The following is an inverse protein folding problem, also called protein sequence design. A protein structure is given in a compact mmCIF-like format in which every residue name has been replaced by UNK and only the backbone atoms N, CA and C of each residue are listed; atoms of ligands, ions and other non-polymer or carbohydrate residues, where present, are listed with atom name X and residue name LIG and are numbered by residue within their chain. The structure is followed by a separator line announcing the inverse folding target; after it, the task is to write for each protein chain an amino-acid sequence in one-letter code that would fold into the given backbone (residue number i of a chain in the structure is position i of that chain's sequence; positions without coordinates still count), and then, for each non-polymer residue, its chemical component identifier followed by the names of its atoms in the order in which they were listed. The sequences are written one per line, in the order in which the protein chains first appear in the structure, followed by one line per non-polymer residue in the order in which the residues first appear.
data_IF_824973647343
#
_entry.id   IF_824973647343
#
_cell.length_a   1.000
_cell.length_b   1.000
_cell.length_c   1.000
_cell.angle_alpha   90.00
_cell.angle_beta   90.00
_cell.angle_gamma   90.00
#
_symmetry.space_group_name_H-M   'P 1'
#
loop_
_entity.id
_entity.type
_entity.pdbx_description
1 polymer ?
#
# COMPACT_ATOMS: atom_id res chain seq x y z
N UNK A 1 -53.21 -14.77 41.66
CA UNK A 1 -52.31 -14.38 41.44
C UNK A 1 -51.16 -14.74 41.02
N UNK A 2 -50.19 -15.45 40.09
CA UNK A 2 -49.03 -15.96 40.11
C UNK A 2 -48.13 -14.93 39.32
N UNK A 3 -47.26 -14.71 39.57
CA UNK A 3 -46.16 -14.10 39.17
C UNK A 3 -45.43 -14.82 37.58
N UNK A 4 -45.43 -13.62 36.91
CA UNK A 4 -44.59 -13.42 35.66
C UNK A 4 -43.19 -13.43 36.06
N UNK A 5 -42.44 -14.52 35.54
CA UNK A 5 -41.14 -14.88 34.93
C UNK A 5 -41.09 -15.33 33.90
N UNK A 6 -40.45 -14.29 33.17
CA UNK A 6 -39.45 -14.60 31.79
C UNK A 6 -38.43 -13.32 31.23
N UNK A 7 -37.48 -13.70 31.65
CA UNK A 7 -35.71 -12.69 32.09
C UNK A 7 -35.60 -12.89 30.70
N UNK A 8 -35.60 -11.56 29.91
CA UNK A 8 -35.10 -11.04 29.02
C UNK A 8 -34.13 -10.75 28.61
N UNK A 9 -33.07 -11.84 29.10
CA UNK A 9 -31.20 -11.46 29.34
C UNK A 9 -30.88 -11.97 27.67
N UNK A 10 -31.07 -11.55 26.53
CA UNK A 10 -30.54 -11.39 25.40
C UNK A 10 -30.26 -10.25 24.93
N UNK A 11 -28.99 -9.73 24.45
CA UNK A 11 -27.97 -8.83 24.08
C UNK A 11 -27.32 -8.01 24.82
N UNK A 12 -26.34 -8.57 25.02
CA UNK A 12 -24.88 -7.41 24.51
C UNK A 12 -23.86 -8.27 24.69
N UNK A 13 -22.97 -8.74 24.04
CA UNK A 13 -21.39 -9.88 24.13
C UNK A 13 -20.89 -10.07 22.38
N UNK A 14 -21.53 -8.71 22.10
CA UNK A 14 -20.24 -9.12 20.44
C UNK A 14 -19.77 -7.65 20.26
N UNK A 15 -19.50 -6.76 20.84
CA UNK A 15 -18.53 -5.40 20.60
C UNK A 15 -17.14 -5.98 21.71
N UNK A 16 -16.43 -7.01 21.02
CA UNK A 16 -14.96 -7.26 21.65
C UNK A 16 -14.29 -5.83 20.45
N UNK A 17 -13.53 -5.59 20.56
CA UNK A 17 -12.80 -4.49 19.29
C UNK A 17 -12.59 -5.61 18.88
N UNK A 18 -12.76 -5.58 17.37
CA UNK A 18 -12.16 -5.65 16.22
C UNK A 18 -10.86 -5.39 16.18
N UNK A 19 -9.96 -5.84 16.92
CA UNK A 19 -8.37 -5.62 16.53
C UNK A 19 -8.60 -5.75 15.05
N UNK A 20 -9.10 -4.55 14.19
CA UNK A 20 -8.34 -5.12 12.87
C UNK A 20 -7.38 -5.23 12.63
N UNK A 21 -6.72 -6.42 11.96
CA UNK A 21 -5.38 -6.61 11.85
C UNK A 21 -4.72 -6.40 10.61
N UNK A 22 -4.27 -4.87 10.22
CA UNK A 22 -3.35 -4.89 9.55
C UNK A 22 -2.12 -5.83 9.28
N UNK A 23 -1.60 -5.64 7.84
CA UNK A 23 -0.69 -6.34 7.08
C UNK A 23 0.55 -5.18 6.63
N UNK A 24 1.57 -5.66 7.07
CA UNK A 24 3.19 -5.04 5.34
C UNK A 24 3.19 -5.43 4.38
N UNK A 25 2.29 -4.79 3.39
CA UNK A 25 2.60 -4.65 2.06
C UNK A 25 3.48 -3.92 1.39
N UNK A 26 4.01 -4.20 0.44
CA UNK A 26 4.39 -3.51 -0.38
C UNK A 26 3.92 -3.12 -2.36
N UNK A 27 4.76 -2.23 -2.86
CA UNK A 27 4.12 -2.16 -4.35
C UNK A 27 4.91 -1.61 -4.96
N UNK A 28 5.27 -1.82 -6.39
CA UNK A 28 6.65 -1.38 -7.05
C UNK A 28 6.21 -0.90 -8.14
N UNK A 29 7.04 0.02 -8.58
CA UNK A 29 6.77 1.26 -9.90
C UNK A 29 8.28 1.07 -10.42
N UNK A 30 8.12 1.19 -11.52
CA UNK A 30 9.22 0.69 -12.57
C UNK A 30 9.85 1.95 -13.59
N UNK A 31 10.67 2.69 -14.00
CA UNK A 31 11.00 3.59 -15.02
C UNK A 31 12.30 3.34 -15.74
N UNK A 32 12.22 3.31 -17.01
CA UNK A 32 13.18 3.49 -17.54
C UNK A 32 13.94 4.79 -17.66
N UNK A 33 15.17 4.57 -17.17
CA UNK A 33 16.13 5.61 -17.21
C UNK A 33 17.25 5.86 -17.76
N UNK A 34 18.00 6.74 -17.52
CA UNK A 34 19.14 7.00 -18.42
C UNK A 34 20.38 6.58 -17.81
N UNK A 35 21.33 5.68 -17.72
CA UNK A 35 22.40 5.14 -17.06
C UNK A 35 23.67 6.50 -17.03
N UNK A 36 23.34 6.26 -15.49
CA UNK A 36 25.01 7.42 -14.84
C UNK A 36 23.78 8.64 -15.12
N UNK A 37 22.74 8.45 -14.88
CA UNK A 37 21.53 10.05 -14.64
C UNK A 37 21.53 10.24 -13.00
N UNK A 38 21.06 11.33 -12.38
CA UNK A 38 20.44 11.54 -11.65
C UNK A 38 19.82 10.80 -10.41
N UNK A 39 20.47 10.12 -9.36
CA UNK A 39 19.64 9.06 -8.41
C UNK A 39 18.69 9.95 -7.48
N UNK A 40 19.03 11.74 -7.06
CA UNK A 40 18.19 12.08 -6.15
C UNK A 40 16.92 12.80 -7.16
N UNK A 41 16.84 12.95 -8.21
CA UNK A 41 15.78 13.03 -9.09
C UNK A 41 15.23 11.77 -9.00
N UNK A 42 15.71 10.38 -9.14
CA UNK A 42 14.99 9.02 -8.97
C UNK A 42 14.21 8.94 -7.54
N UNK A 43 14.77 8.76 -6.52
CA UNK A 43 14.84 9.15 -5.02
C UNK A 43 13.48 10.29 -4.48
N UNK A 44 13.49 11.57 -5.53
CA UNK A 44 12.22 12.29 -5.32
C UNK A 44 11.05 12.38 -5.91
N UNK A 45 11.48 11.71 -6.94
CA UNK A 45 10.34 11.18 -7.67
C UNK A 45 9.34 9.79 -7.08
N UNK A 46 10.24 8.62 -6.40
CA UNK A 46 9.73 8.16 -5.60
C UNK A 46 9.05 8.75 -4.20
N UNK A 47 9.84 9.55 -3.88
CA UNK A 47 8.84 9.97 -2.55
C UNK A 47 7.92 10.42 -2.87
N UNK A 48 7.63 11.15 -4.03
CA UNK A 48 6.21 11.66 -4.62
C UNK A 48 5.48 10.57 -4.50
N UNK A 49 5.97 9.26 -4.93
CA UNK A 49 4.69 8.22 -5.75
C UNK A 49 4.38 8.06 -4.68
N UNK A 50 5.24 7.88 -3.27
CA UNK A 50 4.83 7.58 -1.77
C UNK A 50 3.73 8.38 -1.30
N UNK A 51 3.98 9.81 -1.47
CA UNK A 51 3.22 10.70 -0.96
C UNK A 51 1.49 10.27 -1.46
N UNK A 52 1.69 10.50 -2.88
CA UNK A 52 0.13 10.45 -3.96
C UNK A 52 -0.03 9.01 -3.35
N UNK A 53 -0.19 8.01 -3.08
CA UNK A 53 -0.60 6.87 -2.10
C UNK A 53 -0.90 6.90 -1.00
N UNK A 54 0.28 7.70 -0.46
CA UNK A 54 -0.57 7.54 0.76
C UNK A 54 -1.73 8.81 0.97
N UNK A 55 -1.51 10.07 0.07
CA UNK A 55 -2.56 10.89 0.00
C UNK A 55 -4.06 10.41 -0.11
N UNK A 56 -3.64 9.68 -1.42
CA UNK A 56 -4.87 9.09 -1.69
C UNK A 56 -5.38 8.22 -0.83
N UNK A 57 -4.94 7.11 0.03
CA UNK A 57 -5.36 6.23 1.40
C UNK A 57 -6.00 7.39 2.11
N UNK A 58 -5.49 7.92 2.49
CA UNK A 58 -5.99 8.85 3.40
C UNK A 58 -7.54 9.79 3.35
N UNK A 59 -7.37 10.13 2.16
CA UNK A 59 -8.82 10.34 1.41
C UNK A 59 -9.61 9.31 1.20
N UNK A 60 -9.47 8.36 1.32
CA UNK A 60 -10.30 7.19 1.15
C UNK A 60 -10.21 6.14 1.98
N UNK A 61 -10.95 6.62 3.30
CA UNK A 61 -10.63 6.34 4.71
C UNK A 61 -9.85 5.22 5.14
N UNK A 62 -8.21 5.87 4.67
CA UNK A 62 -7.09 5.20 5.14
C UNK A 62 -7.39 3.53 4.17
N UNK A 63 -7.62 3.42 3.21
CA UNK A 63 -7.46 2.01 2.16
C UNK A 63 -6.22 1.30 2.59
N UNK A 64 -5.27 1.99 2.34
CA UNK A 64 -3.54 0.86 2.60
C UNK A 64 -3.10 1.24 3.49
N UNK A 65 -3.79 1.96 4.72
CA UNK A 65 -3.10 2.79 6.04
C UNK A 65 -2.90 4.31 5.62
N UNK A 66 -2.54 4.66 6.88
CA UNK A 66 -1.93 5.79 6.78
C UNK A 66 -0.39 6.30 6.87
N UNK A 67 0.33 5.11 7.08
CA UNK A 67 1.87 4.88 7.52
C UNK A 67 2.31 4.46 6.27
N UNK A 68 3.47 4.97 5.35
CA UNK A 68 4.31 4.70 4.78
C UNK A 68 5.64 5.07 4.52
N UNK A 69 6.38 4.39 3.91
CA UNK A 69 7.87 4.25 3.47
C UNK A 69 7.95 4.19 1.91
N UNK A 70 9.46 4.24 1.53
CA UNK A 70 9.36 4.41 0.01
C UNK A 70 11.15 3.74 0.34
N UNK A 71 12.24 3.10 -0.42
CA UNK A 71 13.29 2.55 -0.22
C UNK A 71 13.99 3.95 -0.81
N UNK A 72 15.02 3.75 -0.40
CA UNK A 72 16.23 4.62 -0.47
C UNK A 72 17.41 4.27 -0.51
N UNK A 73 18.28 4.11 -1.70
CA UNK A 73 18.03 4.68 -2.91
C UNK A 73 17.57 3.55 -3.71
N UNK A 74 16.01 4.79 -4.61
CA UNK A 74 16.04 3.45 -5.85
C UNK A 74 16.98 2.35 -6.25
N UNK A 75 16.20 1.16 -6.33
CA UNK A 75 17.16 0.53 -7.08
C UNK A 75 16.87 0.19 -8.58
N UNK A 76 18.54 0.55 -9.25
CA UNK A 76 18.08 -0.10 -10.65
C UNK A 76 19.09 -1.03 -11.01
N UNK A 77 18.88 -1.92 -11.90
CA UNK A 77 19.27 -2.72 -12.71
C UNK A 77 20.80 -2.22 -13.53
N UNK A 78 21.35 -3.52 -13.68
CA UNK A 78 22.09 -3.49 -15.20
C UNK A 78 22.12 -2.02 -16.45
N UNK A 79 22.80 -1.35 -16.49
CA UNK A 79 23.10 -0.74 -18.45
C UNK A 79 22.67 -1.57 -19.47
N UNK A 80 21.88 -1.78 -20.28
CA UNK A 80 21.80 -1.89 -21.40
C UNK A 80 22.23 -1.24 -22.20
N UNK A 81 22.67 -2.01 -23.76
CA UNK A 81 23.48 -1.31 -24.85
C UNK A 81 22.90 -0.20 -25.35
N UNK A 82 22.08 0.31 -25.06
CA UNK A 82 21.45 1.73 -25.58
C UNK A 82 21.68 2.49 -24.53
N UNK A 83 22.04 2.24 -23.62
CA UNK A 83 22.68 3.43 -22.03
C UNK A 83 21.31 3.47 -21.40
N UNK A 84 20.81 2.49 -21.29
CA UNK A 84 18.94 2.76 -20.55
C UNK A 84 19.25 1.55 -19.35
N UNK A 85 18.94 2.14 -18.59
CA UNK A 85 18.59 1.06 -16.81
C UNK A 85 17.05 0.99 -17.09
N UNK A 86 16.88 -0.06 -15.96
CA UNK A 86 15.15 -0.06 -15.63
C UNK A 86 15.43 0.50 -13.71
N UNK A 87 14.72 0.77 -13.34
CA UNK A 87 15.29 1.50 -12.06
C UNK A 87 13.20 1.25 -11.17
N UNK A 88 13.67 0.50 -9.91
CA UNK A 88 12.38 0.20 -9.35
C UNK A 88 12.12 0.81 -7.74
N UNK A 89 10.81 1.74 -7.85
CA UNK A 89 10.97 2.22 -6.77
C UNK A 89 9.84 1.31 -6.07
N UNK A 90 10.46 1.10 -4.73
CA UNK A 90 9.49 -0.07 -3.87
C UNK A 90 8.80 1.08 -2.95
N UNK A 91 7.40 1.19 -2.74
CA UNK A 91 6.67 1.83 -1.69
C UNK A 91 6.00 0.70 -0.45
N UNK A 92 6.20 0.79 0.96
CA UNK A 92 5.53 -0.03 1.78
C UNK A 92 4.33 0.88 2.33
N UNK A 93 3.41 0.31 2.20
CA UNK A 93 2.15 0.21 3.61
C UNK A 93 2.27 -0.78 4.53
N UNK A 94 2.87 0.11 6.23
CA UNK A 94 2.74 -0.41 7.22
C UNK A 94 1.45 -1.00 7.92
N UNK A 95 0.50 -0.62 7.59
CA UNK A 95 -0.58 -0.83 7.82
C UNK A 95 -1.67 -1.13 7.24
N UNK A 96 -1.20 -1.99 5.86
CA UNK A 96 -2.01 -2.31 5.09
C UNK A 96 -3.55 -2.80 5.26
N UNK A 97 -4.57 -2.48 4.89
CA UNK A 97 -6.36 -2.74 5.56
C UNK A 97 -6.99 -4.34 4.35
N UNK A 98 -6.80 -5.44 4.55
CA UNK A 98 -6.75 -6.21 3.54
C UNK A 98 -8.45 -6.33 3.33
N UNK A 99 -8.90 -5.94 4.51
CA UNK A 99 -10.66 -5.97 3.96
C UNK A 99 -10.92 -4.69 3.38
N UNK A 100 -10.63 -4.02 2.94
CA UNK A 100 -11.17 -2.58 2.12
C UNK A 100 -11.11 -3.02 0.84
N UNK A 101 -12.30 -2.96 0.24
CA UNK A 101 -12.33 -2.60 -1.51
C UNK A 101 -11.16 -1.86 -2.03
N UNK A 102 -10.55 -1.86 -2.45
CA UNK A 102 -9.72 -1.08 -3.71
C UNK A 102 -9.69 -1.04 -5.06
N UNK A 103 -10.63 0.17 -5.59
CA UNK A 103 -11.24 0.23 -6.71
C UNK A 103 -10.45 -0.30 -7.90
N UNK A 104 -9.17 -0.26 -7.70
CA UNK A 104 -7.61 -0.72 -8.69
C UNK A 104 -6.76 0.30 -9.75
N UNK A 105 -5.96 0.43 -9.99
CA UNK A 105 -5.24 0.72 -10.48
C UNK A 105 -6.19 2.33 -11.29
N UNK A 106 -6.87 2.07 -11.98
CA UNK A 106 -7.46 2.96 -12.69
C UNK A 106 -8.04 4.16 -12.26
N UNK A 107 -8.26 3.88 -10.47
CA UNK A 107 -9.06 5.01 -9.90
C UNK A 107 -7.86 5.67 -9.36
N UNK A 108 -6.47 5.08 -9.21
CA UNK A 108 -5.31 5.53 -8.85
C UNK A 108 -4.62 7.20 -8.85
N UNK A 109 -4.49 7.68 -7.60
CA UNK A 109 -3.69 8.92 -8.37
C UNK A 109 -2.48 8.74 -9.54
N UNK A 110 -1.92 9.54 -10.71
CA UNK A 110 -1.48 9.54 -11.87
C UNK A 110 -0.31 9.60 -11.08
N UNK A 111 0.90 8.73 -11.42
CA UNK A 111 2.42 8.99 -10.98
C UNK A 111 3.49 9.70 -11.90
N UNK A 112 4.37 10.13 -11.23
CA UNK A 112 5.25 11.11 -12.10
C UNK A 112 5.42 10.66 -13.59
N UNK A 113 5.92 10.78 -14.32
CA UNK A 113 5.30 10.56 -15.74
C UNK A 113 6.99 9.63 -15.69
N UNK A 114 6.47 8.47 -16.79
CA UNK A 114 7.48 7.42 -17.05
C UNK A 114 7.25 6.13 -15.65
N UNK A 115 6.86 6.36 -14.81
CA UNK A 115 6.80 5.43 -13.87
C UNK A 115 5.42 4.29 -14.03
N UNK A 116 5.59 3.09 -14.42
CA UNK A 116 4.45 2.05 -14.25
C UNK A 116 4.73 1.08 -13.25
N UNK A 117 3.30 0.62 -13.01
CA UNK A 117 3.55 -0.62 -11.93
C UNK A 117 4.15 -1.70 -12.46
N UNK A 118 4.75 -2.35 -11.53
CA UNK A 118 5.93 -3.49 -12.12
C UNK A 118 4.58 -4.72 -12.42
N UNK A 119 3.82 -4.94 -11.52
CA UNK A 119 3.12 -6.30 -11.75
C UNK A 119 1.45 -6.34 -10.83
N UNK A 120 0.63 -5.43 -11.89
CA UNK A 120 -0.74 -5.33 -11.43
C UNK A 120 -1.33 -6.72 -11.23
N UNK A 121 -1.26 -7.61 -12.07
CA UNK A 121 -1.78 -8.47 -12.05
C UNK A 121 -1.62 -10.11 -11.15
N UNK A 122 0.00 -10.01 -10.76
CA UNK A 122 0.00 -11.16 -9.92
C UNK A 122 -0.37 -11.15 -8.70
N UNK A 123 -0.57 -10.36 -8.45
CA UNK A 123 -1.38 -9.87 -6.96
C UNK A 123 -2.39 -9.10 -6.73
N UNK A 124 -3.74 -9.13 -5.99
CA UNK A 124 -4.48 -7.81 -6.39
C UNK A 124 -4.25 -6.45 -6.26
N UNK A 125 -4.33 -5.76 -7.44
CA UNK A 125 -3.87 -4.69 -7.70
C UNK A 125 -2.11 -4.39 -7.39
N UNK A 126 -1.26 -5.18 -7.76
CA UNK A 126 -0.03 -5.52 -7.12
C UNK A 126 0.30 -5.06 -6.05
N UNK A 127 -0.10 -5.07 -4.78
CA UNK A 127 -0.01 -5.16 -3.26
C UNK A 127 1.02 -7.00 -3.00
N UNK A 128 1.93 -6.58 -2.62
CA UNK A 128 2.80 -7.72 -1.93
C UNK A 128 3.14 -7.62 -0.80
N UNK A 129 2.56 -8.94 -0.06
CA UNK A 129 2.73 -8.94 1.13
C UNK A 129 4.39 -9.49 1.67
N UNK A 130 4.70 -8.68 2.75
CA UNK A 130 6.14 -8.73 3.17
C UNK A 130 6.57 -9.55 4.08
N UNK A 131 5.00 -10.89 4.37
CA UNK A 131 5.80 -11.95 4.90
C UNK A 131 6.16 -11.37 6.43
N UNK A 132 5.38 -10.22 7.23
CA UNK A 132 5.59 -10.01 8.60
C UNK A 132 4.14 -10.36 9.15
N UNK A 133 4.07 -10.88 10.45
CA UNK A 133 2.57 -10.99 11.09
C UNK A 133 1.73 -10.30 10.88
N UNK A 134 0.58 -10.03 11.29
CA UNK A 134 -0.91 -9.21 11.44
C UNK A 134 -0.45 -8.19 13.03
N UNK A 135 -0.17 -7.18 12.35
CA UNK A 135 -0.09 -5.96 13.15
C UNK A 135 -1.16 -5.03 13.71
N UNK A 136 -1.68 -3.96 14.61
CA UNK A 136 -2.58 -3.25 15.06
C UNK A 136 -2.79 -2.66 14.12
N UNK A 137 -3.74 -1.48 13.51
CA UNK A 137 -4.07 -0.69 12.60
C UNK A 137 -3.94 0.80 13.14
N UNK A 138 -3.78 0.73 14.81
CA UNK A 138 -4.19 2.40 14.94
C UNK A 138 -2.04 2.46 15.29
#
# INVERSE_FOLDING_TARGET
MKPLILVSTLLLAAFGPSTEACRQKYIEWNKTWKCGGNVDTLNSECFTIMQRMRDYSNSHSRLWGGDFTHDTPVACGTCNPNGQVTCTCTVRAWRFREWMYDPGTQYWPTMPRGWGVVDPDQVPNGWVDTGHKNIDCD
#
